data_IF_513633802459
#
_entry.id   IF_513633802459
#
_cell.length_a   1.000
_cell.length_b   1.000
_cell.length_c   1.000
_cell.angle_alpha   90.00
_cell.angle_beta   90.00
_cell.angle_gamma   90.00
#
_symmetry.space_group_name_H-M   'P 1'
#
loop_
_entity.id
_entity.type
_entity.pdbx_description
1 polymer ?
#
# COMPACT_ATOMS: atom_id res chain seq x y z
N UNK A 1 40.12 21.79 -1.33
CA UNK A 1 39.52 21.38 0.20
C UNK A 1 38.63 20.40 0.12
N UNK A 2 38.51 20.08 1.82
CA UNK A 2 36.94 19.40 2.39
C UNK A 2 38.26 18.16 3.25
N UNK A 3 37.32 17.07 3.34
CA UNK A 3 38.71 15.98 4.30
C UNK A 3 37.11 14.73 4.51
N UNK A 4 37.80 14.09 5.41
CA UNK A 4 36.94 12.86 5.94
C UNK A 4 36.65 13.20 6.67
N UNK A 5 35.45 12.91 7.04
CA UNK A 5 34.00 13.46 8.26
C UNK A 5 34.26 12.55 9.15
N UNK A 6 34.73 12.06 10.01
CA UNK A 6 34.58 10.83 11.16
C UNK A 6 33.70 10.94 12.21
N UNK A 7 33.34 11.98 12.47
CA UNK A 7 32.01 12.00 13.41
C UNK A 7 30.61 11.17 13.07
N UNK A 8 29.90 10.84 14.10
CA UNK A 8 28.84 9.84 13.57
C UNK A 8 27.72 10.92 13.01
N UNK A 9 27.85 12.51 13.41
CA UNK A 9 27.24 13.79 13.15
C UNK A 9 27.57 14.62 12.50
N UNK A 10 27.14 15.47 11.94
CA UNK A 10 27.68 16.80 11.62
C UNK A 10 27.26 17.85 10.70
N UNK A 11 28.17 18.93 10.90
CA UNK A 11 27.62 20.00 9.58
C UNK A 11 28.65 20.62 8.61
N UNK A 12 28.44 20.24 7.24
CA UNK A 12 29.68 20.59 6.21
C UNK A 12 28.58 22.07 5.79
N UNK A 13 29.65 23.16 5.89
CA UNK A 13 29.58 24.00 5.32
C UNK A 13 30.43 24.30 4.12
N UNK A 14 30.05 25.22 2.75
CA UNK A 14 30.65 25.27 2.13
C UNK A 14 32.31 26.34 2.84
N UNK A 15 32.97 26.50 1.77
CA UNK A 15 34.00 27.23 2.53
C UNK A 15 33.77 28.91 2.22
N UNK A 16 34.58 29.59 3.45
CA UNK A 16 34.36 30.72 3.67
C UNK A 16 32.60 31.39 4.05
N UNK A 17 31.73 30.15 4.56
CA UNK A 17 30.48 30.49 5.01
C UNK A 17 30.01 31.54 6.27
N UNK A 18 30.81 31.75 7.17
CA UNK A 18 30.93 32.55 8.35
C UNK A 18 32.10 33.49 8.17
N UNK A 19 32.87 33.44 7.38
CA UNK A 19 34.10 34.85 7.58
C UNK A 19 33.99 35.60 6.59
N UNK A 20 33.39 35.45 5.46
CA UNK A 20 32.98 36.21 4.06
C UNK A 20 31.42 36.15 3.61
N UNK A 21 30.93 35.19 4.29
CA UNK A 21 29.31 34.95 3.79
C UNK A 21 29.36 34.33 2.31
N UNK A 22 30.30 33.92 1.14
CA UNK A 22 30.25 33.25 0.00
C UNK A 22 31.46 32.71 0.09
N UNK A 23 31.41 31.24 -0.53
CA UNK A 23 32.56 30.97 -0.68
C UNK A 23 33.56 31.56 -2.35
N UNK A 24 34.47 30.68 -2.32
CA UNK A 24 35.38 31.65 -3.28
C UNK A 24 35.64 30.35 -4.53
N UNK A 25 35.99 31.19 -5.93
CA UNK A 25 36.35 30.98 -6.71
C UNK A 25 37.30 29.83 -7.19
N UNK A 26 36.71 28.98 -8.31
CA UNK A 26 38.30 28.31 -8.54
C UNK A 26 38.30 26.84 -7.25
N UNK A 27 37.14 26.91 -6.86
CA UNK A 27 37.83 25.57 -5.30
C UNK A 27 37.28 23.93 -6.12
N UNK A 28 38.03 23.09 -5.64
CA UNK A 28 37.59 22.04 -5.37
C UNK A 28 37.44 21.24 -4.23
N UNK A 29 36.46 21.20 -3.11
CA UNK A 29 36.70 20.50 -2.12
C UNK A 29 35.65 19.01 -2.43
N UNK A 30 36.42 17.90 -1.69
CA UNK A 30 35.67 16.59 -1.38
C UNK A 30 35.35 16.54 0.27
N UNK A 31 34.55 16.46 0.44
CA UNK A 31 33.90 15.59 1.41
C UNK A 31 33.66 14.04 1.53
N UNK A 32 34.35 13.29 2.04
CA UNK A 32 33.90 11.73 2.39
C UNK A 32 33.75 11.53 3.93
N UNK A 33 32.36 11.31 3.83
CA UNK A 33 31.51 10.69 5.18
C UNK A 33 32.23 9.32 5.83
N UNK A 34 33.16 9.26 6.72
CA UNK A 34 33.29 7.63 6.97
C UNK A 34 32.13 7.08 8.16
N UNK A 35 32.28 5.87 7.74
CA UNK A 35 31.21 5.03 8.12
C UNK A 35 31.60 3.57 8.43
N UNK A 36 31.34 2.70 9.38
CA UNK A 36 31.66 1.60 9.58
C UNK A 36 31.04 0.73 8.20
N UNK A 37 30.79 -0.34 8.37
CA UNK A 37 30.15 -1.78 7.63
C UNK A 37 28.76 -1.63 8.44
N UNK A 38 27.82 -1.80 7.98
CA UNK A 38 26.43 -2.04 8.47
C UNK A 38 25.95 -0.64 9.09
N UNK A 39 26.52 0.59 8.92
CA UNK A 39 26.16 1.58 8.72
C UNK A 39 25.29 2.21 7.70
N UNK A 40 24.89 3.75 7.71
CA UNK A 40 23.96 4.49 6.89
C UNK A 40 24.27 5.69 6.92
N UNK A 41 24.76 6.75 6.12
CA UNK A 41 24.82 7.81 6.18
C UNK A 41 23.67 8.38 5.88
N UNK A 42 22.69 9.20 6.63
CA UNK A 42 22.12 10.49 5.92
C UNK A 42 22.51 11.77 5.95
N UNK A 43 22.08 12.68 4.61
CA UNK A 43 22.90 13.65 4.24
C UNK A 43 21.07 14.96 4.03
N UNK A 44 21.37 15.95 4.25
CA UNK A 44 20.81 16.85 4.36
C UNK A 44 21.21 18.18 3.86
N UNK A 45 20.50 18.81 2.71
CA UNK A 45 20.93 20.39 2.56
C UNK A 45 20.28 21.60 2.92
N UNK A 46 20.41 22.33 4.57
CA UNK A 46 19.55 23.00 5.27
C UNK A 46 18.98 24.52 4.76
N UNK A 47 20.49 24.86 3.74
CA UNK A 47 20.87 25.77 3.21
C UNK A 47 21.50 25.56 1.79
N UNK A 48 20.95 26.22 0.67
CA UNK A 48 21.99 26.32 -1.11
C UNK A 48 21.63 26.78 -1.59
N UNK A 49 22.64 28.00 -1.78
CA UNK A 49 22.38 28.87 -2.95
C UNK A 49 24.01 29.01 -3.64
N UNK A 50 23.52 28.42 -4.81
CA UNK A 50 25.02 28.61 -5.70
C UNK A 50 24.42 29.36 -6.85
N UNK A 51 25.53 29.47 -7.53
CA UNK A 51 25.95 29.70 -9.43
C UNK A 51 24.99 29.46 -9.87
N UNK A 52 23.50 29.95 -10.49
CA UNK A 52 23.22 29.15 -11.14
C UNK A 52 23.04 29.20 -12.93
N UNK A 53 23.16 27.81 -13.08
CA UNK A 53 22.95 27.56 -14.63
C UNK A 53 22.16 26.37 -15.21
N UNK A 54 21.94 26.46 -16.45
CA UNK A 54 20.66 25.83 -16.47
C UNK A 54 21.38 24.21 -16.89
N UNK A 55 22.35 23.61 -17.15
CA UNK A 55 22.93 22.64 -16.64
C UNK A 55 24.26 22.58 -15.61
N UNK A 56 24.01 23.37 -14.53
CA UNK A 56 24.88 23.75 -13.76
C UNK A 56 26.44 23.45 -13.92
N UNK A 57 27.17 23.79 -14.99
CA UNK A 57 28.42 23.78 -15.66
C UNK A 57 29.46 24.81 -14.75
N UNK A 58 28.76 25.97 -14.01
CA UNK A 58 29.88 26.38 -13.26
C UNK A 58 29.96 26.29 -11.89
N UNK A 59 29.17 26.37 -10.77
CA UNK A 59 28.94 25.96 -9.50
C UNK A 59 28.44 25.31 -9.39
N UNK A 60 28.86 23.63 -8.79
CA UNK A 60 27.70 22.63 -8.75
C UNK A 60 28.27 21.76 -7.32
N UNK A 61 27.56 21.41 -6.76
CA UNK A 61 27.44 19.61 -5.80
C UNK A 61 26.78 19.05 -6.30
N UNK A 62 27.68 18.19 -6.21
CA UNK A 62 27.85 16.30 -6.99
C UNK A 62 27.93 15.42 -5.54
N UNK A 63 26.93 14.68 -5.68
CA UNK A 63 26.86 13.41 -4.65
C UNK A 63 27.08 12.08 -5.07
N UNK A 64 28.19 11.37 -4.70
CA UNK A 64 28.34 9.90 -5.22
C UNK A 64 28.18 9.08 -4.40
N UNK A 65 27.68 7.69 -4.75
CA UNK A 65 27.59 6.98 -3.59
C UNK A 65 28.79 5.53 -3.89
N UNK A 66 30.07 6.10 -3.10
CA UNK A 66 31.10 5.41 -3.67
C UNK A 66 32.22 6.54 -3.63
N UNK A 67 33.54 6.09 -4.54
CA UNK A 67 34.25 6.56 -4.90
C UNK A 67 34.32 7.73 -6.24
N UNK A 68 33.74 9.18 -6.05
CA UNK A 68 33.96 10.12 -7.25
C UNK A 68 34.80 9.84 -8.70
N UNK A 69 35.70 8.89 -8.53
CA UNK A 69 36.66 8.42 -9.50
C UNK A 69 36.34 7.57 -10.71
N UNK A 70 36.01 6.77 -10.11
CA UNK A 70 34.91 5.79 -10.79
C UNK A 70 33.72 5.82 -11.81
N UNK A 71 33.90 5.62 -12.91
CA UNK A 71 32.33 6.00 -13.84
C UNK A 71 31.39 5.53 -13.15
N UNK A 72 31.75 3.66 -12.63
CA UNK A 72 30.66 3.06 -12.42
C UNK A 72 29.96 3.49 -11.07
N UNK A 73 30.17 4.36 -10.47
CA UNK A 73 29.88 4.90 -9.02
C UNK A 73 28.52 5.61 -9.31
N UNK A 74 27.32 5.47 -8.77
CA UNK A 74 25.88 6.10 -8.64
C UNK A 74 26.23 7.33 -8.23
N UNK A 75 25.48 8.02 -9.04
CA UNK A 75 26.09 9.98 -8.80
C UNK A 75 24.43 10.46 -8.97
N UNK A 76 24.24 11.11 -8.14
CA UNK A 76 22.97 12.53 -7.81
C UNK A 76 23.73 13.90 -8.52
N UNK A 77 23.16 14.15 -9.29
CA UNK A 77 23.37 16.33 -9.53
C UNK A 77 23.75 16.07 -10.96
N UNK A 78 24.77 17.09 -11.51
CA UNK A 78 25.07 18.20 -10.80
C UNK A 78 23.77 18.99 -9.85
N UNK A 79 24.06 19.72 -9.09
CA UNK A 79 23.11 20.67 -8.73
C UNK A 79 23.55 22.03 -8.75
N UNK A 80 22.82 22.90 -8.39
CA UNK A 80 23.84 24.43 -8.83
C UNK A 80 22.03 25.21 -8.40
N UNK A 81 21.90 26.91 -7.86
CA UNK A 81 21.01 28.05 -7.67
C UNK A 81 20.55 27.51 -6.80
N UNK A 82 19.22 27.88 -6.17
CA UNK A 82 18.94 27.66 -5.03
C UNK A 82 18.13 26.67 -4.52
N UNK A 83 17.56 25.59 -5.61
CA UNK A 83 17.39 23.99 -5.45
C UNK A 83 17.97 23.04 -4.92
N UNK A 84 18.05 23.04 -3.68
CA UNK A 84 19.23 22.47 -2.90
C UNK A 84 18.95 20.70 -3.43
N UNK A 85 19.79 19.79 -3.20
CA UNK A 85 19.56 18.34 -3.72
C UNK A 85 18.58 17.66 -2.42
N UNK A 86 17.99 16.58 -3.40
CA UNK A 86 17.02 15.96 -1.79
C UNK A 86 17.98 15.31 -0.74
N UNK A 87 17.18 14.91 0.51
CA UNK A 87 17.40 14.25 1.25
C UNK A 87 17.88 13.20 0.74
N UNK A 88 19.22 12.53 1.20
CA UNK A 88 20.34 11.21 0.79
C UNK A 88 19.73 10.54 1.51
N UNK A 89 19.91 8.88 1.84
CA UNK A 89 20.48 8.17 2.88
C UNK A 89 20.81 6.85 1.77
N UNK A 90 22.49 6.74 2.39
CA UNK A 90 23.52 5.61 1.59
C UNK A 90 23.80 4.33 2.23
N UNK A 91 23.80 3.34 2.05
CA UNK A 91 24.68 1.86 2.61
C UNK A 91 25.70 1.85 1.92
N UNK A 92 26.07 3.02 1.29
CA UNK A 92 27.64 3.07 0.63
C UNK A 92 28.55 4.55 1.45
N UNK A 93 29.68 4.58 0.71
CA UNK A 93 30.56 5.48 1.11
C UNK A 93 29.73 7.03 0.11
N UNK A 94 29.54 7.72 1.34
CA UNK A 94 28.96 8.77 1.13
C UNK A 94 30.06 10.39 0.53
N UNK A 95 30.18 10.25 -1.01
CA UNK A 95 31.16 11.81 -1.17
C UNK A 95 30.43 12.60 -2.50
N UNK A 96 30.86 13.85 -1.17
CA UNK A 96 30.50 15.10 -1.85
C UNK A 96 31.38 16.04 -2.86
N UNK A 97 31.21 16.37 -3.90
CA UNK A 97 32.46 17.52 -4.62
C UNK A 97 31.62 18.64 -5.06
N UNK A 98 32.33 19.53 -4.03
CA UNK A 98 31.78 20.80 -4.34
C UNK A 98 32.72 21.17 -5.26
N UNK A 99 32.45 22.23 -6.63
CA UNK A 99 33.20 22.57 -7.71
C UNK A 99 32.69 23.94 -7.77
N UNK A 100 33.66 24.84 -7.84
CA UNK A 100 33.58 26.06 -8.97
C UNK A 100 34.33 26.63 -9.47
N UNK A 101 33.89 27.31 -9.88
CA UNK A 101 34.41 28.43 -11.65
C UNK A 101 35.19 29.33 -10.66
N UNK A 102 36.01 30.44 -12.49
CA UNK A 102 36.54 31.07 -12.07
C UNK A 102 35.78 32.60 -11.74
N UNK A 103 34.37 32.66 -11.76
CA UNK A 103 33.66 33.56 -11.41
C UNK A 103 32.41 33.42 -10.69
N UNK A 104 31.58 34.87 -9.81
CA UNK A 104 30.75 34.68 -9.47
C UNK A 104 30.50 33.48 -8.69
N UNK A 105 30.25 33.88 -7.24
CA UNK A 105 30.57 33.20 -5.69
C UNK A 105 28.96 34.02 -5.15
N UNK A 106 28.03 32.59 -4.38
CA UNK A 106 26.75 32.84 -3.74
C UNK A 106 26.96 32.84 -2.24
N UNK A 107 25.98 32.53 -1.75
CA UNK A 107 25.83 32.15 -0.10
C UNK A 107 26.66 30.73 0.10
N UNK A 108 26.33 29.61 -0.74
CA UNK A 108 26.79 28.27 -0.67
C UNK A 108 26.17 27.51 0.04
N UNK A 109 26.60 26.56 1.06
CA UNK A 109 25.56 25.71 1.26
C UNK A 109 26.15 25.36 2.87
N UNK A 110 24.70 24.86 3.36
CA UNK A 110 24.80 24.08 4.56
C UNK A 110 24.43 23.03 4.77
N UNK A 111 25.27 21.61 5.09
CA UNK A 111 24.41 19.86 5.26
C UNK A 111 24.49 19.71 6.56
N UNK A 112 23.51 19.07 6.66
CA UNK A 112 23.58 18.33 7.92
C UNK A 112 23.64 16.86 7.20
N UNK A 113 25.05 16.37 8.13
CA UNK A 113 24.60 14.54 7.70
C UNK A 113 24.85 13.91 9.38
N UNK A 114 24.14 12.49 9.47
CA UNK A 114 23.94 11.36 10.66
C UNK A 114 24.45 10.46 10.14
N UNK A 115 25.29 9.29 10.59
CA UNK A 115 25.78 7.90 10.36
C UNK A 115 24.88 7.39 11.21
N UNK A 116 23.85 6.49 10.95
CA UNK A 116 22.77 5.80 11.52
C UNK A 116 23.46 4.22 11.27
N UNK A 117 22.86 3.52 12.65
CA UNK A 117 22.54 2.09 12.43
C UNK A 117 22.13 1.12 12.02
N UNK A 118 20.76 2.65 11.43
CA UNK A 118 19.28 1.39 10.91
C UNK A 118 18.68 2.57 9.89
N UNK A 119 17.25 2.47 9.49
CA UNK A 119 16.41 3.63 8.71
C UNK A 119 17.26 3.85 7.68
N UNK A 120 16.47 4.77 6.54
CA UNK A 120 17.11 5.41 5.33
C UNK A 120 15.65 5.22 4.31
N UNK A 121 16.14 6.42 3.22
CA UNK A 121 15.50 6.12 1.97
C UNK A 121 15.81 5.34 1.11
N UNK A 122 14.67 4.18 0.78
CA UNK A 122 15.11 3.07 -0.05
C UNK A 122 13.60 3.40 -1.11
N UNK A 123 14.42 3.30 -2.43
CA UNK A 123 14.04 3.79 -3.62
C UNK A 123 14.02 2.28 -4.62
N UNK A 124 14.71 1.54 -4.48
CA UNK A 124 14.94 0.62 -4.87
C UNK A 124 13.62 -0.35 -5.05
N UNK A 125 13.84 -0.74 -6.58
CA UNK A 125 12.03 -1.09 -6.32
C UNK A 125 11.58 -2.61 -5.72
N UNK A 126 12.73 -3.39 -5.35
CA UNK A 126 12.71 -4.27 -4.37
C UNK A 126 13.59 -4.59 -3.23
N UNK A 127 13.63 -4.81 -1.93
CA UNK A 127 14.44 -4.80 -0.54
C UNK A 127 14.25 -5.80 0.04
N UNK A 128 14.92 -5.84 1.24
CA UNK A 128 14.67 -5.94 2.30
C UNK A 128 15.34 -5.65 3.32
N UNK A 129 14.41 -5.47 4.79
CA UNK A 129 14.66 -4.91 5.55
C UNK A 129 15.15 -5.87 6.47
N UNK A 130 16.02 -5.64 7.92
CA UNK A 130 16.51 -6.92 8.84
C UNK A 130 16.54 -5.98 10.00
N UNK A 131 16.25 -6.47 10.97
CA UNK A 131 16.46 -6.13 12.34
C UNK A 131 17.94 -4.99 12.70
N UNK A 132 17.87 -4.27 13.28
CA UNK A 132 19.34 -3.24 13.34
C UNK A 132 19.85 -4.01 14.25
N UNK A 133 21.71 -4.35 13.99
CA UNK A 133 22.40 -4.90 14.85
C UNK A 133 22.96 -3.67 16.42
N UNK A 134 22.73 -3.08 16.21
CA UNK A 134 22.83 -1.55 17.37
C UNK A 134 21.99 -1.24 18.45
N UNK A 135 22.20 -0.54 19.52
CA UNK A 135 21.40 0.15 19.98
C UNK A 135 20.80 1.30 20.37
N UNK A 136 19.88 1.17 18.71
CA UNK A 136 19.31 2.92 18.89
C UNK A 136 18.03 2.46 18.67
N UNK A 137 17.48 3.35 19.63
CA UNK A 137 16.28 3.41 20.17
C UNK A 137 15.15 3.46 18.77
N UNK A 138 15.21 4.18 18.15
CA UNK A 138 14.66 4.63 17.10
C UNK A 138 15.29 4.35 15.27
N UNK A 139 14.27 3.86 14.95
CA UNK A 139 14.87 3.36 13.27
C UNK A 139 13.30 3.68 12.27
N UNK A 140 13.68 4.40 11.03
CA UNK A 140 12.80 5.01 10.53
C UNK A 140 12.85 4.91 8.82
N UNK A 141 12.45 3.95 8.41
CA UNK A 141 12.63 3.51 6.42
C UNK A 141 11.69 4.30 5.89
N UNK A 142 11.66 4.86 4.82
CA UNK A 142 10.84 5.67 4.04
C UNK A 142 10.97 5.12 2.46
N UNK A 143 10.45 4.00 2.08
CA UNK A 143 10.18 3.58 1.07
C UNK A 143 9.38 4.65 0.06
N UNK A 144 10.00 4.88 -1.12
CA UNK A 144 9.71 5.36 -1.88
C UNK A 144 9.79 5.52 -3.64
N UNK A 145 8.81 5.79 -4.41
CA UNK A 145 9.01 4.65 -5.49
C UNK A 145 8.77 6.02 -6.52
N UNK A 146 9.49 6.03 -7.85
CA UNK A 146 9.18 7.88 -8.11
C UNK A 146 7.91 7.55 -9.41
N UNK A 147 7.93 6.38 -10.11
CA UNK A 147 6.12 6.05 -10.49
C UNK A 147 5.30 6.25 -9.87
N UNK A 148 4.18 7.21 -9.64
CA UNK A 148 2.77 7.28 -8.67
C UNK A 148 1.82 6.24 -9.05
N UNK A 149 2.13 5.41 -10.33
CA UNK A 149 1.47 4.59 -10.55
C UNK A 149 1.67 3.35 -9.77
N UNK A 150 3.10 2.91 -9.31
CA UNK A 150 3.38 2.22 -7.85
C UNK A 150 2.96 2.39 -6.50
N UNK A 151 2.83 1.63 -6.20
CA UNK A 151 2.12 1.37 -4.45
C UNK A 151 3.60 0.28 -3.81
N UNK A 152 3.48 0.58 -2.38
CA UNK A 152 4.76 -0.09 -1.80
C UNK A 152 3.79 -1.59 -1.46
N UNK A 153 4.15 -2.48 -1.68
CA UNK A 153 4.04 -3.96 -1.18
C UNK A 153 4.91 -4.29 0.26
N UNK A 154 4.72 -4.50 1.25
CA UNK A 154 5.65 -5.01 2.42
C UNK A 154 5.24 -6.32 3.36
N UNK A 155 5.57 -7.30 3.11
CA UNK A 155 5.72 -8.42 3.61
C UNK A 155 6.44 -9.00 4.56
N UNK A 156 6.20 -8.82 5.79
CA UNK A 156 6.32 -9.28 7.11
C UNK A 156 6.79 -10.97 7.06
N UNK A 157 7.83 -11.47 6.91
CA UNK A 157 8.45 -12.59 6.36
C UNK A 157 8.64 -13.45 8.34
N UNK A 158 9.41 -12.73 9.15
CA UNK A 158 9.03 -13.35 10.52
C UNK A 158 9.30 -12.07 11.25
N UNK A 159 8.97 -12.07 12.69
CA UNK A 159 8.93 -11.22 13.53
C UNK A 159 8.95 -11.41 14.91
N UNK A 160 9.97 -10.84 15.93
CA UNK A 160 10.24 -11.60 17.18
C UNK A 160 10.37 -9.64 17.72
N UNK A 161 9.43 -8.80 18.20
CA UNK A 161 9.65 -8.13 18.98
C UNK A 161 10.21 -7.98 20.86
N UNK A 162 10.27 -9.06 21.43
CA UNK A 162 10.95 -9.27 22.64
C UNK A 162 9.51 -8.65 23.58
N UNK A 163 8.62 -8.17 23.11
CA UNK A 163 7.95 -7.92 24.63
C UNK A 163 7.37 -8.56 25.69
N UNK A 164 7.74 -9.95 25.59
CA UNK A 164 7.62 -10.99 26.70
C UNK A 164 7.37 -10.23 27.84
N UNK A 165 8.41 -9.37 28.48
CA UNK A 165 8.70 -8.61 30.17
C UNK A 165 7.49 -7.61 30.08
N UNK A 166 7.05 -6.74 28.63
CA UNK A 166 6.17 -5.79 28.78
C UNK A 166 4.68 -5.91 29.06
N UNK A 167 4.45 -5.52 30.35
CA UNK A 167 2.88 -5.87 30.31
C UNK A 167 1.58 -5.02 30.12
N UNK A 168 1.86 -4.01 30.24
CA UNK A 168 1.12 -2.92 29.65
C UNK A 168 0.57 -1.65 28.74
N UNK A 169 2.23 -2.04 28.23
CA UNK A 169 2.30 -1.43 26.73
C UNK A 169 3.13 -2.08 26.42
N UNK A 170 3.47 -1.71 24.43
CA UNK A 170 4.33 -2.49 23.90
C UNK A 170 5.85 -1.51 23.99
N UNK A 171 7.24 -2.21 24.83
CA UNK A 171 8.02 -1.58 24.87
C UNK A 171 9.01 -1.32 23.32
N UNK A 172 8.77 -2.41 22.47
CA UNK A 172 9.67 -2.57 21.02
C UNK A 172 8.04 -2.63 20.37
N UNK A 173 8.10 -1.56 19.13
CA UNK A 173 6.96 -2.18 18.35
C UNK A 173 7.47 -1.61 17.01
N UNK A 174 6.69 -2.00 16.16
CA UNK A 174 6.99 -1.58 14.55
C UNK A 174 5.36 -1.09 14.09
N UNK A 175 5.75 0.49 13.89
CA UNK A 175 4.56 0.90 12.74
C UNK A 175 4.35 0.69 11.42
N UNK A 176 3.71 0.51 10.67
CA UNK A 176 3.39 0.53 9.23
C UNK A 176 2.49 1.86 8.80
N UNK A 177 3.27 3.18 8.10
CA UNK A 177 2.22 4.47 7.80
C UNK A 177 2.38 4.47 6.40
N UNK A 178 0.99 5.17 5.57
CA UNK A 178 1.80 6.08 4.34
C UNK A 178 1.96 7.24 4.61
N UNK A 179 2.34 7.84 5.18
CA UNK A 179 2.69 9.15 5.34
C UNK A 179 3.28 10.01 7.14
N UNK A 180 4.28 10.58 7.00
CA UNK A 180 4.75 11.10 8.21
C UNK A 180 3.56 11.28 9.34
N UNK A 181 2.47 12.08 9.44
CA UNK A 181 1.03 12.57 10.10
C UNK A 181 0.63 11.35 10.16
N UNK A 182 0.19 9.81 9.34
CA UNK A 182 -0.30 9.18 10.29
C UNK A 182 -0.16 8.50 11.64
N UNK A 183 0.79 8.99 12.38
CA UNK A 183 1.43 8.75 13.54
C UNK A 183 -0.06 8.07 14.63
N UNK A 184 -0.67 8.42 14.54
CA UNK A 184 -2.75 8.08 15.25
C UNK A 184 -3.29 6.78 14.65
N UNK A 185 -3.07 6.84 13.37
CA UNK A 185 -3.79 5.64 11.97
C UNK A 185 -2.68 5.35 11.74
N UNK A 186 -1.71 4.35 11.90
CA UNK A 186 -0.99 3.47 11.05
C UNK A 186 -1.71 2.80 10.54
N UNK A 187 -1.14 2.15 9.17
CA UNK A 187 -1.48 1.18 8.68
C UNK A 187 -1.45 -0.56 9.20
N UNK A 188 -0.62 -0.80 10.22
CA UNK A 188 -0.33 -1.44 11.37
C UNK A 188 0.54 -0.47 12.26
N UNK A 189 0.59 -1.56 13.41
CA UNK A 189 0.94 -1.19 14.74
C UNK A 189 1.09 -2.57 15.29
N UNK A 190 2.16 -2.80 15.44
CA UNK A 190 2.69 -4.13 15.76
C UNK A 190 3.70 -4.46 16.48
N UNK A 191 3.20 -5.37 17.52
CA UNK A 191 4.20 -5.55 18.95
C UNK A 191 3.84 -6.85 19.88
N UNK A 192 3.18 -7.88 19.03
CA UNK A 192 3.22 -9.19 19.19
C UNK A 192 3.77 -9.89 18.58
N UNK A 193 4.65 -11.07 18.42
CA UNK A 193 5.26 -12.16 17.70
C UNK A 193 4.41 -12.45 16.82
N UNK A 194 5.20 -12.26 15.16
CA UNK A 194 4.47 -12.85 14.16
C UNK A 194 5.15 -14.15 13.48
N UNK A 195 4.45 -15.49 13.42
CA UNK A 195 5.19 -16.51 12.95
C UNK A 195 4.37 -16.90 11.49
N UNK A 196 3.42 -16.17 11.15
CA UNK A 196 2.69 -16.15 9.76
C UNK A 196 2.60 -14.96 8.82
N UNK A 197 3.46 -14.82 7.54
CA UNK A 197 3.46 -14.38 6.97
C UNK A 197 2.39 -12.71 6.54
N UNK A 198 2.66 -11.63 6.52
CA UNK A 198 1.70 -11.15 6.93
C UNK A 198 2.12 -9.71 5.33
N UNK A 199 1.13 -9.39 4.52
CA UNK A 199 1.58 -8.74 3.73
C UNK A 199 0.33 -7.32 4.02
N UNK A 200 0.97 -5.72 3.89
CA UNK A 200 0.50 -4.85 3.72
C UNK A 200 0.68 -3.95 2.85
N UNK A 201 0.03 -3.10 2.14
CA UNK A 201 -0.32 -2.41 0.64
C UNK A 201 -0.53 -0.98 1.03
N UNK A 202 0.77 -0.23 0.40
CA UNK A 202 0.23 1.19 0.75
C UNK A 202 -0.54 1.81 -0.87
N UNK A 203 -1.63 2.91 -0.41
CA UNK A 203 -2.26 3.64 -1.43
C UNK A 203 -1.30 4.25 -2.60
N UNK A 204 -0.60 5.02 -2.12
CA UNK A 204 0.33 5.37 -2.74
C UNK A 204 1.67 4.94 -2.89
N UNK A 205 2.30 5.81 -3.72
CA UNK A 205 3.75 5.38 -3.61
C UNK A 205 5.02 5.30 -2.78
N UNK A 206 4.68 5.68 -1.57
CA UNK A 206 5.17 5.17 -0.09
C UNK A 206 4.84 4.66 0.83
N UNK A 207 6.17 4.22 1.58
CA UNK A 207 5.27 4.11 2.80
C UNK A 207 7.06 3.94 4.30
N UNK A 208 6.20 4.07 5.09
CA UNK A 208 6.79 4.52 6.30
C UNK A 208 6.94 3.38 7.47
N UNK A 209 7.86 2.55 7.45
CA UNK A 209 8.14 1.49 8.76
C UNK A 209 9.30 2.51 9.82
N UNK A 210 8.53 2.40 11.12
CA UNK A 210 8.96 2.79 12.02
C UNK A 210 9.50 1.89 13.39
N UNK A 211 10.58 1.65 13.77
CA UNK A 211 11.00 0.45 14.53
C UNK A 211 11.12 1.59 15.99
N UNK A 212 10.16 1.34 17.12
CA UNK A 212 11.04 1.97 18.30
C UNK A 212 11.38 0.78 19.12
N UNK A 213 12.47 0.58 19.92
CA UNK A 213 12.69 -0.35 21.11
C UNK A 213 13.29 0.14 22.07
N UNK A 214 13.25 -0.22 23.10
CA UNK A 214 13.55 0.08 24.42
C UNK A 214 15.42 -0.12 24.71
N UNK A 215 16.31 0.79 24.80
CA UNK A 215 17.41 0.43 25.04
C UNK A 215 17.97 -0.09 26.21
N UNK A 216 16.60 0.15 27.46
CA UNK A 216 17.09 -0.61 28.88
C UNK A 216 17.51 -2.22 28.90
N UNK A 217 17.15 -3.18 27.90
CA UNK A 217 17.63 -4.50 28.19
C UNK A 217 17.46 -4.83 27.15
N UNK A 218 19.03 -5.04 27.35
CA UNK A 218 20.13 -5.97 25.97
C UNK A 218 19.30 -7.26 25.83
N UNK A 219 18.80 -7.67 27.02
CA UNK A 219 17.90 -9.38 26.74
C UNK A 219 16.81 -9.09 25.25
N UNK A 220 16.23 -8.32 24.80
CA UNK A 220 15.40 -8.21 24.24
C UNK A 220 15.24 -7.63 22.93
N UNK A 221 16.35 -7.87 22.13
CA UNK A 221 16.39 -6.82 20.72
C UNK A 221 15.60 -7.43 19.83
N UNK A 222 15.14 -6.64 19.30
CA UNK A 222 13.70 -6.86 18.44
C UNK A 222 14.34 -7.16 16.86
N UNK A 223 14.08 -8.60 16.15
CA UNK A 223 14.52 -9.82 15.51
C UNK A 223 13.46 -9.81 14.22
N UNK A 224 13.70 -8.89 13.20
CA UNK A 224 11.95 -9.20 12.12
C UNK A 224 13.33 -8.96 11.08
N UNK A 225 12.82 -9.75 10.03
CA UNK A 225 12.87 -9.52 8.46
C UNK A 225 11.91 -9.35 7.77
N UNK A 226 11.50 -8.20 7.00
CA UNK A 226 10.68 -7.58 5.62
C UNK A 226 10.97 -7.90 4.04
N UNK A 227 10.26 -7.72 3.65
CA UNK A 227 10.84 -7.51 2.34
C UNK A 227 9.49 -7.22 1.78
N UNK A 228 10.41 -5.97 1.01
CA UNK A 228 9.31 -4.67 0.22
C UNK A 228 9.31 -5.12 -1.33
N UNK A 229 8.64 -4.63 -2.14
CA UNK A 229 8.51 -4.16 -3.60
C UNK A 229 7.58 -3.46 -4.20
N UNK A 230 7.67 -2.77 -5.26
CA UNK A 230 6.50 -2.13 -6.35
C UNK A 230 5.69 -2.71 -6.70
N UNK A 231 4.62 -2.62 -6.51
CA UNK A 231 3.07 -3.44 -6.84
C UNK A 231 2.48 -2.30 -7.38
N UNK A 232 1.87 -2.37 -8.85
CA UNK A 232 0.40 -1.78 -9.38
C UNK A 232 -0.65 -1.16 -7.72
N UNK A 233 -0.63 -0.26 -7.78
CA UNK A 233 -1.40 0.87 -6.92
C UNK A 233 -2.97 1.23 -7.45
N UNK A 234 -3.82 2.10 -7.03
CA UNK A 234 -4.96 2.64 -7.31
C UNK A 234 -4.94 3.51 -8.50
N UNK A 235 -3.25 4.06 -9.11
CA UNK A 235 -3.48 5.07 -9.78
C UNK A 235 -2.85 4.52 -11.12
N UNK A 236 -2.67 3.33 -11.11
CA UNK A 236 -2.48 2.22 -12.29
C UNK A 236 -3.55 1.64 -12.56
N UNK A 237 -5.11 1.75 -11.79
CA UNK A 237 -6.30 0.86 -11.32
C UNK A 237 -6.23 -0.16 -10.80
N UNK A 238 -4.84 -0.75 -10.43
CA UNK A 238 -4.69 -2.12 -9.73
C UNK A 238 -5.13 -1.72 -7.87
N UNK A 239 -6.40 -1.99 -7.56
CA UNK A 239 -7.10 -1.72 -6.63
C UNK A 239 -7.45 -0.77 -6.13
N UNK A 240 -7.92 -0.83 -4.33
CA UNK A 240 -8.53 1.31 -3.95
C UNK A 240 -9.86 0.70 -3.39
N UNK A 241 -10.20 2.05 -2.89
CA UNK A 241 -11.15 2.03 -1.79
C UNK A 241 -11.84 2.74 -2.68
N UNK A 242 -13.54 2.55 -2.74
CA UNK A 242 -14.77 2.92 -2.94
C UNK A 242 -15.61 3.34 -1.61
N UNK A 243 -14.98 3.97 -1.12
CA UNK A 243 -15.91 4.44 0.19
C UNK A 243 -16.95 5.90 -0.10
N UNK A 244 -18.45 5.26 0.12
CA UNK A 244 -19.55 5.96 -0.34
C UNK A 244 -19.87 6.57 -1.62
N UNK A 245 -18.87 6.31 -2.66
CA UNK A 245 -19.28 6.48 -4.11
C UNK A 245 -20.88 5.30 -4.47
N UNK A 246 -21.43 6.10 -4.81
CA UNK A 246 -23.17 5.42 -5.55
C UNK A 246 -23.03 4.30 -6.53
N UNK A 247 -22.12 5.02 -7.34
CA UNK A 247 -21.66 3.99 -8.86
C UNK A 247 -20.20 4.05 -9.34
N UNK A 248 -19.73 3.27 -10.21
CA UNK A 248 -18.01 3.53 -10.07
C UNK A 248 -18.00 2.64 -11.32
N UNK A 249 -16.78 2.52 -11.98
CA UNK A 249 -16.56 1.35 -13.00
C UNK A 249 -14.86 1.16 -12.13
N UNK A 250 -14.47 -0.38 -12.01
CA UNK A 250 -13.83 -1.22 -11.90
C UNK A 250 -12.52 -1.28 -13.52
N UNK A 251 -11.51 -1.34 -13.61
CA UNK A 251 -11.03 -1.75 -14.46
C UNK A 251 -9.62 -2.28 -14.93
N UNK A 252 -9.40 -3.25 -15.56
CA UNK A 252 -8.33 -4.12 -15.27
C UNK A 252 -7.13 -3.53 -15.71
N UNK A 253 -5.54 -2.88 -14.92
CA UNK A 253 -4.65 -2.48 -15.61
C UNK A 253 -4.27 -2.58 -16.57
N UNK A 254 -3.62 -1.28 -17.00
CA UNK A 254 -2.68 -1.66 -18.29
C UNK A 254 -2.00 -0.51 -18.05
N UNK A 255 -0.61 -0.65 -17.84
CA UNK A 255 0.73 -0.45 -17.11
C UNK A 255 1.07 0.03 -18.61
N UNK A 256 1.60 -0.90 -19.78
CA UNK A 256 2.13 -0.44 -21.04
C UNK A 256 1.64 -0.22 -22.28
N UNK A 257 0.28 0.13 -21.93
CA UNK A 257 -0.66 0.34 -22.69
C UNK A 257 -0.88 -0.24 -24.03
N UNK A 258 -0.39 -1.99 -23.65
CA UNK A 258 -0.97 -3.22 -25.18
C UNK A 258 -2.20 -3.37 -24.61
N UNK A 259 -3.12 -3.22 -24.46
CA UNK A 259 -4.53 -3.27 -24.01
C UNK A 259 -4.24 -4.69 -23.48
N UNK A 260 -3.45 -5.22 -22.80
CA UNK A 260 -3.38 -6.62 -22.28
C UNK A 260 -3.20 -5.82 -20.48
N UNK A 261 -3.50 -6.89 -19.64
CA UNK A 261 -3.08 -6.72 -18.23
C UNK A 261 -1.74 -7.24 -18.02
N UNK A 262 -1.15 -7.30 -16.76
CA UNK A 262 0.33 -7.39 -16.74
C UNK A 262 0.21 -8.89 -15.85
N UNK A 263 1.18 -9.89 -16.05
CA UNK A 263 1.26 -10.81 -14.80
C UNK A 263 1.93 -10.68 -13.18
N UNK A 264 1.46 -11.38 -12.74
CA UNK A 264 1.93 -11.20 -11.70
C UNK A 264 1.01 -10.14 -10.51
N UNK A 265 0.05 -9.68 -10.71
CA UNK A 265 -0.78 -8.79 -10.30
C UNK A 265 -1.44 -9.29 -9.29
N UNK A 266 -1.74 -8.38 -7.65
CA UNK A 266 -2.68 -8.72 -7.01
C UNK A 266 -3.41 -7.55 -6.48
N UNK A 267 -4.46 -6.98 -6.67
CA UNK A 267 -5.59 -6.37 -7.41
C UNK A 267 -6.44 -6.50 -6.29
N UNK A 268 -6.70 -5.08 -5.48
CA UNK A 268 -7.81 -5.46 -4.50
C UNK A 268 -8.78 -4.05 -4.35
N UNK A 269 -9.81 -4.31 -4.80
CA UNK A 269 -10.51 -3.45 -4.96
C UNK A 269 -12.02 -3.56 -3.59
N UNK A 270 -11.79 -2.90 -2.53
CA UNK A 270 -13.01 -2.47 -1.94
C UNK A 270 -13.99 -1.40 -2.18
N UNK A 271 -15.66 -1.84 -2.10
CA UNK A 271 -16.44 -1.00 -2.29
C UNK A 271 -17.08 -1.12 -0.81
N UNK A 272 -17.46 -0.12 -0.39
CA UNK A 272 -18.23 0.52 0.53
C UNK A 272 -19.63 1.54 0.26
N UNK A 273 -20.70 0.63 0.72
CA UNK A 273 -21.90 1.55 1.22
C UNK A 273 -21.79 2.32 2.45
N UNK A 274 -22.57 3.57 2.37
CA UNK A 274 -22.76 4.45 3.37
C UNK A 274 -23.92 4.25 4.62
N UNK A 275 -24.79 3.18 3.47
CA UNK A 275 -26.20 3.26 4.36
C UNK A 275 -26.53 1.42 4.70
N UNK A 276 -26.81 0.93 5.99
CA UNK A 276 -27.15 -0.08 6.72
C UNK A 276 -28.37 -0.94 5.61
N UNK A 277 -28.82 -0.44 4.96
CA UNK A 277 -30.01 -1.27 4.08
C UNK A 277 -29.39 -0.95 2.50
N UNK A 278 -27.99 -0.92 2.19
CA UNK A 278 -28.10 -0.93 0.42
C UNK A 278 -27.39 -2.15 0.68
N UNK A 279 -27.14 -2.05 -0.51
CA UNK A 279 -26.67 -3.50 -1.26
C UNK A 279 -25.97 -3.01 -2.74
N UNK A 280 -24.85 -4.02 -3.20
CA UNK A 280 -24.11 -3.53 -4.17
C UNK A 280 -24.43 -4.66 -5.22
N UNK A 281 -24.64 -4.17 -6.66
CA UNK A 281 -25.07 -4.91 -8.13
C UNK A 281 -23.68 -4.43 -8.47
N UNK A 282 -23.06 -5.40 -9.51
CA UNK A 282 -21.62 -5.78 -10.00
C UNK A 282 -21.97 -5.97 -11.40
N UNK A 283 -21.75 -5.39 -12.30
CA UNK A 283 -22.21 -5.67 -13.97
C UNK A 283 -21.12 -5.78 -14.82
N UNK A 284 -20.74 -6.88 -15.86
CA UNK A 284 -19.17 -6.90 -16.51
C UNK A 284 -20.07 -6.38 -18.22
N UNK A 285 -19.17 -5.44 -18.23
CA UNK A 285 -19.75 -4.70 -19.44
C UNK A 285 -18.28 -5.73 -20.88
N UNK A 286 -17.38 -6.43 -19.91
CA UNK A 286 -16.29 -6.89 -20.90
C UNK A 286 -15.14 -7.58 -19.76
N UNK A 287 -15.19 -9.15 -20.40
CA UNK A 287 -14.75 -10.41 -19.52
C UNK A 287 -13.75 -10.77 -20.49
N UNK A 288 -12.31 -10.90 -20.39
CA UNK A 288 -11.41 -11.88 -20.92
C UNK A 288 -9.99 -11.96 -20.12
N UNK A 289 -10.54 -13.02 -19.09
CA UNK A 289 -9.54 -13.21 -18.65
C UNK A 289 -8.48 -14.74 -18.71
N UNK A 290 -7.20 -15.02 -18.88
CA UNK A 290 -6.74 -15.67 -19.36
C UNK A 290 -6.90 -17.00 -18.31
N UNK A 291 -6.97 -18.23 -19.05
CA UNK A 291 -6.80 -19.37 -18.50
C UNK A 291 -6.41 -20.46 -19.29
N UNK A 292 -5.72 -21.51 -18.76
CA UNK A 292 -5.27 -23.04 -19.55
C UNK A 292 -5.71 -22.97 -20.42
N UNK A 293 -7.51 -23.47 -20.54
CA UNK A 293 -8.91 -23.96 -21.15
C UNK A 293 -9.47 -22.97 -21.14
N UNK A 294 -10.60 -23.02 -22.24
CA UNK A 294 -11.22 -21.64 -22.27
C UNK A 294 -12.62 -22.18 -22.01
N UNK A 295 -12.52 -22.59 -20.48
CA UNK A 295 -13.41 -23.02 -19.38
C UNK A 295 -13.66 -21.94 -18.24
N UNK A 296 -14.94 -21.81 -17.79
CA UNK A 296 -15.24 -21.07 -17.00
C UNK A 296 -15.25 -21.64 -15.33
N UNK A 297 -14.56 -22.75 -15.48
CA UNK A 297 -14.88 -23.99 -13.92
C UNK A 297 -14.28 -23.12 -12.90
N UNK A 298 -14.45 -22.59 -11.88
CA UNK A 298 -14.06 -22.20 -10.70
C UNK A 298 -12.50 -22.85 -10.20
N UNK A 299 -13.01 -24.29 -10.19
CA UNK A 299 -11.60 -24.91 -9.49
C UNK A 299 -10.58 -24.85 -10.54
N UNK A 300 -10.96 -24.83 -11.93
CA UNK A 300 -9.71 -24.55 -12.72
C UNK A 300 -9.19 -23.38 -12.82
N UNK A 301 -10.06 -22.42 -12.62
CA UNK A 301 -9.71 -20.89 -12.71
C UNK A 301 -8.64 -20.88 -12.04
N UNK A 302 -8.51 -21.18 -10.00
CA UNK A 302 -7.46 -21.23 -9.35
C UNK A 302 -6.20 -21.82 -9.61
N UNK A 303 -6.19 -23.25 -10.29
CA UNK A 303 -5.29 -24.14 -10.04
C UNK A 303 -4.26 -23.65 -11.69
N UNK A 304 -5.09 -23.23 -12.18
CA UNK A 304 -4.53 -23.46 -14.27
C UNK A 304 -4.81 -21.23 -14.73
N UNK A 305 -4.54 -20.11 -14.13
CA UNK A 305 -5.02 -19.58 -15.06
C UNK A 305 -4.99 -18.03 -13.62
N UNK A 306 -5.37 -16.91 -14.63
CA UNK A 306 -5.79 -15.63 -13.88
C UNK A 306 -7.10 -15.44 -13.68
N UNK A 307 -7.52 -14.85 -11.92
CA UNK A 307 -8.99 -15.14 -12.49
C UNK A 307 -9.11 -13.71 -10.94
N UNK A 308 -10.32 -13.66 -11.17
CA UNK A 308 -11.19 -12.30 -10.34
C UNK A 308 -12.16 -13.27 -9.00
N UNK A 309 -11.53 -13.32 -7.79
CA UNK A 309 -12.59 -13.72 -7.06
C UNK A 309 -13.19 -11.79 -6.31
N UNK A 310 -14.96 -12.72 -5.88
CA UNK A 310 -15.71 -11.31 -5.48
C UNK A 310 -16.16 -11.99 -4.15
N UNK A 311 -16.09 -10.75 -3.17
CA UNK A 311 -16.61 -11.45 -1.92
C UNK A 311 -17.68 -10.29 -1.41
N UNK A 312 -18.50 -10.95 -0.27
CA UNK A 312 -19.72 -10.11 -0.26
C UNK A 312 -19.23 -9.73 1.76
N UNK A 313 -18.63 -8.82 1.58
CA UNK A 313 -17.69 -8.54 2.40
C UNK A 313 -16.47 -7.33 2.21
N UNK A 314 -15.64 -6.38 2.93
CA UNK A 314 -14.64 -5.45 2.77
C UNK A 314 -13.49 -6.97 3.23
N UNK A 315 -13.33 -8.05 3.56
CA UNK A 315 -12.46 -8.64 3.67
C UNK A 315 -12.35 -10.37 2.85
N UNK A 316 -11.25 -10.80 2.57
CA UNK A 316 -10.90 -11.83 2.13
C UNK A 316 -12.14 -13.56 2.66
N UNK A 317 -12.10 -12.86 3.91
CA UNK A 317 -13.13 -13.93 4.82
C UNK A 317 -14.35 -14.03 4.92
N UNK A 318 -14.67 -12.94 4.11
CA UNK A 318 -16.29 -12.81 3.65
C UNK A 318 -16.26 -14.24 2.55
N UNK A 319 -18.10 -14.08 2.48
CA UNK A 319 -18.65 -14.77 1.65
C UNK A 319 -18.24 -14.76 0.22
N UNK A 320 -17.65 -15.67 -0.36
CA UNK A 320 -16.67 -15.98 -1.78
C UNK A 320 -18.20 -16.07 -2.34
N UNK A 321 -18.90 -14.85 -3.03
CA UNK A 321 -19.42 -14.59 -4.53
C UNK A 321 -19.63 -15.24 -5.68
N UNK A 322 -18.25 -15.34 -6.16
CA UNK A 322 -17.70 -15.53 -7.19
C UNK A 322 -16.05 -16.09 -7.72
N UNK A 323 -15.88 -16.78 -8.10
CA UNK A 323 -14.67 -17.02 -8.63
C UNK A 323 -14.53 -16.69 -10.29
N UNK A 324 -14.16 -15.69 -11.34
CA UNK A 324 -14.03 -15.72 -12.38
C UNK A 324 -13.14 -15.93 -13.27
N UNK A 325 -13.00 -17.04 -14.47
CA UNK A 325 -12.07 -16.75 -15.57
C UNK A 325 -12.65 -16.74 -16.62
N UNK A 326 -11.57 -16.78 -18.21
CA UNK A 326 -12.15 -17.36 -19.10
C UNK A 326 -12.34 -15.99 -20.05
N UNK A 327 -13.08 -16.67 -21.22
CA UNK A 327 -12.97 -15.12 -22.17
C UNK A 327 -14.38 -15.46 -23.19
N UNK A 328 -14.64 -16.96 -23.43
CA UNK A 328 -16.08 -17.07 -24.03
C UNK A 328 -17.49 -16.21 -23.94
N UNK A 329 -17.73 -16.31 -22.23
CA UNK A 329 -18.56 -15.47 -21.38
C UNK A 329 -18.66 -14.19 -21.05
N UNK A 330 -19.26 -13.06 -20.81
CA UNK A 330 -19.75 -12.49 -19.76
C UNK A 330 -19.86 -12.40 -18.57
N UNK A 331 -19.74 -12.75 -17.64
CA UNK A 331 -20.17 -13.23 -16.02
C UNK A 331 -21.54 -12.55 -15.59
N UNK A 332 -22.45 -13.16 -15.33
CA UNK A 332 -23.78 -12.22 -15.02
C UNK A 332 -23.81 -11.77 -13.60
N UNK A 333 -24.47 -10.83 -13.97
CA UNK A 333 -24.60 -9.58 -12.71
C UNK A 333 -24.45 -10.31 -11.42
N UNK A 334 -24.08 -9.67 -10.76
CA UNK A 334 -23.79 -10.19 -9.20
C UNK A 334 -24.33 -9.31 -8.68
N UNK A 335 -25.02 -9.33 -7.50
CA UNK A 335 -25.96 -8.63 -6.33
C UNK A 335 -25.15 -9.17 -5.02
N UNK A 336 -24.97 -8.48 -3.72
CA UNK A 336 -24.54 -8.72 -2.65
C UNK A 336 -25.34 -8.40 -1.68
N UNK A 337 -25.61 -9.11 -0.78
CA UNK A 337 -26.48 -9.34 0.24
C UNK A 337 -25.86 -8.35 1.30
N UNK A 338 -24.82 -7.80 1.67
CA UNK A 338 -24.37 -6.52 2.35
C UNK A 338 -24.33 -5.55 2.12
N UNK A 339 -23.79 -4.03 2.42
CA UNK A 339 -23.64 -3.07 2.04
C UNK A 339 -21.93 -2.93 1.36
N UNK A 340 -21.32 -4.25 1.12
CA UNK A 340 -19.88 -4.04 1.00
C UNK A 340 -19.54 -5.04 0.14
N UNK A 341 -18.63 -5.17 -1.22
CA UNK A 341 -17.38 -5.93 -1.79
C UNK A 341 -16.68 -5.79 -2.02
N UNK A 342 -16.00 -6.57 -1.64
CA UNK A 342 -14.56 -7.26 -2.23
C UNK A 342 -14.16 -7.82 -3.16
N UNK A 343 -13.27 -7.14 -4.30
CA UNK A 343 -12.68 -7.86 -5.64
C UNK A 343 -11.13 -8.25 -5.49
N UNK A 344 -10.55 -9.11 -5.71
CA UNK A 344 -9.34 -9.36 -6.05
C UNK A 344 -9.14 -10.07 -7.31
N UNK A 345 -8.37 -9.22 -7.91
CA UNK A 345 -7.63 -10.16 -9.37
C UNK A 345 -6.31 -10.46 -9.37
N UNK A 346 -6.31 -11.88 -9.24
CA UNK A 346 -4.88 -12.14 -9.52
C UNK A 346 -4.20 -12.54 -10.20
N UNK A 347 -3.44 -12.70 -11.63
CA UNK A 347 -2.65 -13.01 -12.12
C UNK A 347 -1.20 -14.21 -11.92
N UNK A 348 -1.33 -15.06 -12.48
CA UNK A 348 0.14 -16.11 -12.41
C UNK A 348 1.06 -15.10 -13.20
N UNK A 349 2.61 -15.94 -13.26
CA UNK A 349 3.80 -15.71 -14.08
C UNK A 349 3.97 -15.95 -15.51
N UNK A 350 2.42 -16.33 -15.99
CA UNK A 350 2.70 -17.13 -17.61
C UNK A 350 2.68 -15.81 -18.53
N UNK A 351 2.75 -15.78 -19.48
CA UNK A 351 3.26 -15.03 -20.76
C UNK A 351 1.68 -14.73 -21.33
N UNK A 352 0.40 -15.60 -20.71
CA UNK A 352 -0.83 -15.73 -21.49
C UNK A 352 -1.52 -14.79 -20.53
N UNK A 353 -1.79 -13.89 -21.53
CA UNK A 353 -2.78 -12.69 -20.88
C UNK A 353 -3.66 -12.28 -21.73
N UNK A 354 -4.60 -11.27 -20.92
CA UNK A 354 -6.08 -11.32 -21.32
C UNK A 354 -6.27 -9.80 -21.96
N UNK A 355 -7.32 -9.22 -22.30
CA UNK A 355 -7.88 -7.83 -22.63
C UNK A 355 -8.50 -7.70 -21.13
N UNK A 356 -8.65 -8.30 -20.32
CA UNK A 356 -9.14 -8.08 -19.16
C UNK A 356 -10.54 -8.02 -18.59
N UNK A 357 -11.48 -7.06 -17.93
CA UNK A 357 -12.18 -6.96 -17.43
C UNK A 357 -12.67 -5.03 -17.35
N UNK A 358 -13.92 -4.82 -17.54
CA UNK A 358 -14.78 -3.97 -17.09
C UNK A 358 -15.83 -3.91 -16.41
N UNK A 359 -16.02 -3.59 -15.50
CA UNK A 359 -17.08 -4.00 -14.49
C UNK A 359 -17.41 -2.41 -13.60
N UNK A 360 -19.09 -2.66 -13.81
CA UNK A 360 -19.40 -1.52 -13.64
C UNK A 360 -19.97 -2.10 -12.11
N UNK A 361 -20.14 -0.84 -10.84
CA UNK A 361 -20.98 -1.15 -9.50
C UNK A 361 -21.65 -0.13 -9.46
N UNK A 362 -22.78 -0.33 -8.66
CA UNK A 362 -24.11 0.32 -8.12
C UNK A 362 -24.72 0.14 -6.94
N UNK A 363 -24.39 1.09 -6.39
CA UNK A 363 -25.22 1.25 -4.77
C UNK A 363 -26.81 1.43 -4.70
N UNK A 364 -27.57 0.50 -4.24
CA UNK A 364 -28.48 -0.10 -4.78
C UNK A 364 -29.20 0.52 -3.63
N UNK A 365 -30.34 0.43 -3.38
CA UNK A 365 -31.08 -0.08 -2.04
C UNK A 365 -31.89 -1.09 -1.74
N UNK A 366 -31.92 -1.40 -0.46
CA UNK A 366 -32.07 -3.00 -0.72
C UNK A 366 -33.48 -3.29 -0.65
N UNK A 367 -34.37 -3.60 -1.72
CA UNK A 367 -35.70 -3.54 -2.02
C UNK A 367 -36.36 -4.93 -1.33
N UNK A 368 -35.90 -6.09 -0.39
CA UNK A 368 -36.14 -7.01 0.48
C UNK A 368 -34.82 -7.54 0.83
N UNK A 369 -35.50 -8.23 1.89
CA UNK A 369 -34.34 -8.83 2.64
C UNK A 369 -34.04 -8.13 3.84
N UNK A 370 -32.93 -8.46 4.75
CA UNK A 370 -32.52 -7.84 5.64
C UNK A 370 -32.53 -8.77 6.97
N UNK A 371 -32.12 -7.77 8.55
CA UNK A 371 -32.15 -8.62 9.52
C UNK A 371 -33.29 -7.83 10.33
N UNK A 372 -34.20 -8.61 10.82
CA UNK A 372 -35.16 -8.35 11.86
C UNK A 372 -35.29 -8.65 13.40
N UNK A 373 -35.29 -7.85 13.88
CA UNK A 373 -35.15 -8.00 15.72
C UNK A 373 -36.66 -8.89 15.82
N UNK A 374 -36.86 -10.11 16.07
CA UNK A 374 -38.36 -10.35 17.13
C UNK A 374 -38.50 -9.89 18.04
N UNK A 375 -39.89 -9.33 18.31
CA UNK A 375 -40.54 -8.73 19.34
C UNK A 375 -42.02 -9.93 19.66
N UNK A 376 -42.13 -9.31 21.00
CA UNK A 376 -43.70 -10.11 21.12
C UNK A 376 -45.14 -9.97 20.70
N UNK A 377 -44.62 -8.58 20.17
CA UNK A 377 -45.37 -7.87 19.08
C UNK A 377 -45.33 -8.83 17.70
N UNK A 378 -46.77 -9.38 16.71
CA UNK A 378 -46.49 -10.14 15.79
C UNK A 378 -46.00 -8.65 14.47
N UNK A 379 -45.14 -9.08 13.56
CA UNK A 379 -44.65 -8.14 12.66
C UNK A 379 -44.78 -8.86 11.22
N UNK A 380 -45.83 -8.34 10.45
CA UNK A 380 -45.67 -8.91 9.22
C UNK A 380 -44.60 -8.36 7.97
N UNK A 381 -44.12 -9.63 7.05
CA UNK A 381 -42.94 -9.50 6.22
C UNK A 381 -44.17 -9.44 4.75
N UNK A 382 -43.61 -8.93 3.72
CA UNK A 382 -44.52 -9.10 2.37
C UNK A 382 -43.06 -8.82 1.36
N UNK A 383 -43.38 -9.61 0.77
CA UNK A 383 -42.78 -9.51 -0.65
C UNK A 383 -42.44 -8.24 -1.26
N UNK A 384 -41.21 -7.38 -1.93
CA UNK A 384 -41.44 -6.28 -2.94
C UNK A 384 -42.77 -5.87 -3.71
N UNK A 385 -43.09 -4.77 -3.54
CA UNK A 385 -44.10 -4.85 -4.42
C UNK A 385 -45.81 -5.14 -3.84
N UNK A 386 -45.93 -6.36 -2.87
CA UNK A 386 -47.05 -7.04 -2.01
C UNK A 386 -48.24 -5.75 -2.21
N UNK A 387 -49.23 -5.71 -2.20
CA UNK A 387 -49.81 -7.04 -3.03
C UNK A 387 -49.75 -7.12 -4.76
N UNK A 388 -49.14 -6.35 -5.56
CA UNK A 388 -48.63 -6.46 -6.59
C UNK A 388 -47.34 -7.68 -6.62
N UNK A 389 -47.50 -8.23 -8.42
CA UNK A 389 -46.51 -9.47 -8.50
C UNK A 389 -45.06 -8.54 -8.43
N UNK A 390 -43.93 -9.99 -7.80
CA UNK A 390 -42.60 -9.06 -7.61
C UNK A 390 -41.82 -9.22 -8.93
N UNK A 391 -41.32 -8.94 -9.28
CA UNK A 391 -40.14 -8.79 -10.07
C UNK A 391 -39.24 -9.40 -10.49
N UNK A 392 -38.79 -10.07 -11.54
CA UNK A 392 -37.68 -11.14 -11.75
C UNK A 392 -36.31 -10.55 -12.35
N UNK A 393 -35.17 -10.99 -11.93
CA UNK A 393 -34.74 -11.84 -10.95
C UNK A 393 -35.05 -11.05 -9.42
N UNK A 394 -35.26 -12.00 -8.54
CA UNK A 394 -35.18 -11.71 -6.99
C UNK A 394 -35.05 -12.82 -6.14
N UNK A 395 -34.22 -12.35 -5.74
CA UNK A 395 -33.28 -12.70 -4.19
C UNK A 395 -32.76 -12.38 -3.00
N UNK A 396 -34.46 -12.46 -2.52
CA UNK A 396 -34.56 -11.94 -0.81
C UNK A 396 -34.05 -12.98 0.34
N UNK A 397 -32.79 -12.47 0.86
CA UNK A 397 -33.03 -13.10 1.98
C UNK A 397 -33.09 -12.00 3.73
N UNK A 398 -33.73 -12.78 4.77
CA UNK A 398 -33.84 -12.19 5.73
C UNK A 398 -33.35 -12.99 7.27
N UNK A 399 -32.61 -12.23 7.71
CA UNK A 399 -32.65 -13.04 9.07
C UNK A 399 -33.40 -12.70 10.34
N UNK A 400 -33.65 -13.69 11.02
CA UNK A 400 -34.49 -13.01 12.17
C UNK A 400 -33.89 -13.51 13.58
N UNK A 401 -33.76 -12.66 14.11
CA UNK A 401 -32.87 -12.64 15.41
C UNK A 401 -33.94 -12.63 16.69
N UNK A 402 -33.50 -13.70 17.43
CA UNK A 402 -34.76 -13.85 18.71
C UNK A 402 -34.04 -13.06 19.50
N UNK A 403 -34.82 -12.63 20.40
CA UNK A 403 -34.60 -11.82 21.20
C UNK A 403 -34.22 -12.91 22.41
N UNK A 404 -33.31 -12.64 23.33
CA UNK A 404 -32.52 -13.42 24.58
C UNK A 404 -33.24 -13.35 25.55
N UNK A 405 -34.37 -14.08 25.77
CA UNK A 405 -34.97 -14.06 27.41
C UNK A 405 -34.43 -15.41 27.67
N UNK A 406 -34.62 -15.21 29.38
CA UNK A 406 -34.40 -16.29 30.11
C UNK A 406 -35.30 -17.39 30.20
N UNK A 407 -36.02 -17.26 29.14
CA UNK A 407 -37.32 -18.61 28.67
C UNK A 407 -37.48 -17.81 27.18
N UNK A 408 -36.46 -19.68 26.47
CA UNK A 408 -36.64 -19.60 24.85
C UNK A 408 -37.61 -19.75 24.38
N UNK A 409 -38.08 -18.55 23.97
CA UNK A 409 -39.70 -18.93 23.37
C UNK A 409 -39.12 -19.10 21.71
N UNK A 410 -40.31 -20.28 21.00
CA UNK A 410 -39.81 -20.23 19.46
C UNK A 410 -40.38 -19.37 18.78
N UNK A 411 -39.55 -19.16 17.99
CA UNK A 411 -40.06 -18.18 16.47
C UNK A 411 -41.06 -19.24 15.23
N UNK A 412 -42.39 -18.69 15.64
CA UNK A 412 -42.93 -18.99 14.61
C UNK A 412 -43.35 -18.45 13.41
N UNK A 413 -43.17 -18.98 11.90
CA UNK A 413 -43.11 -18.05 11.09
C UNK A 413 -44.74 -18.50 10.79
N UNK A 414 -45.53 -17.84 10.05
CA UNK A 414 -46.83 -18.17 9.29
C UNK A 414 -47.28 -17.05 8.54
N UNK A 415 -47.22 -17.64 7.01
CA UNK A 415 -47.50 -17.86 5.89
C UNK A 415 -49.18 -17.00 6.38
N UNK A 416 -49.17 -16.24 5.50
CA UNK A 416 -50.75 -15.26 5.69
C UNK A 416 -51.12 -15.71 4.09
N UNK A 417 -50.58 -14.89 3.20
CA UNK A 417 -50.42 -15.11 1.37
C UNK A 417 -49.35 -16.13 0.99
N UNK A 418 -49.70 -16.69 -0.17
CA UNK A 418 -48.20 -17.20 -0.80
C UNK A 418 -49.14 -17.23 -2.49
N UNK A 419 -48.49 -16.85 -3.17
CA UNK A 419 -48.33 -16.72 -4.47
C UNK A 419 -47.06 -16.59 -4.89
N UNK A 420 -46.68 -17.59 -5.33
CA UNK A 420 -45.45 -17.91 -6.48
C UNK A 420 -45.39 -19.36 -7.66
N UNK A 421 -44.47 -18.70 -8.46
CA UNK A 421 -45.03 -19.61 -9.40
C UNK A 421 -43.31 -20.49 -10.07
N UNK A 422 -43.93 -21.58 -9.29
CA UNK A 422 -42.76 -22.88 -9.03
C UNK A 422 -42.63 -23.24 -10.40
N UNK A 423 -43.56 -22.95 -11.48
CA UNK A 423 -43.30 -23.71 -12.91
C UNK A 423 -41.83 -23.01 -13.70
N UNK A 424 -41.52 -21.98 -13.10
CA UNK A 424 -40.29 -21.17 -13.40
C UNK A 424 -39.14 -21.60 -12.66
N UNK A 425 -39.36 -22.29 -11.34
CA UNK A 425 -38.97 -22.54 -10.41
C UNK A 425 -38.33 -21.59 -9.29
N UNK A 426 -39.45 -20.54 -9.23
CA UNK A 426 -39.03 -19.84 -7.90
C UNK A 426 -39.88 -20.36 -6.51
N UNK A 427 -39.18 -20.19 -5.32
CA UNK A 427 -39.26 -20.61 -4.26
C UNK A 427 -39.10 -19.63 -2.90
N UNK A 428 -39.34 -19.88 -1.87
CA UNK A 428 -39.05 -19.66 -0.58
C UNK A 428 -39.07 -20.68 0.46
N UNK A 429 -37.35 -19.94 1.37
CA UNK A 429 -37.15 -21.51 1.99
C UNK A 429 -37.12 -21.28 3.02
#
# INVERSE_FOLDING_TARGET
CGGELENESGIIYSPNYFTQGSYSNDLTCIYRIRRKPDEYVQIEFEEFDLEHHTNCLFDSVNIYLGDHQNSSTKHYGPYCGVLAPPRLVSNELLTIVFHTDLMVTKRGFKARYNVTKCGGNLTEPIGEIVSPSGSQSECVWNIFFADERMSVSLQIIEMNLGNEHCRYYCCNNLKIMENQNDHHFPLAYLCNNLTEEVTFKSTGNQMIISLMHDTWQVSSMPQFRLRYWASPGPKANCGGHFDGQIEGVIVTPDLDGDSFYEKQLDCIWTIAGLGENQILSLEFERFDVATSDNETDPERCIHGGDYLQIFDGTTMHAQQLAILCGRTMIPEKLISTTNSLLLQFITNIDDRTGHGFRAHFRVENRTCGGTITSSEIPSSLSSPQYPNGYERPLQCSWEILGVLNYYQVPLILKFQDLDLDCSHGDYVQ
#
